data_IF_855345484781
#
_entry.id   IF_855345484781
#
_cell.length_a   1.000
_cell.length_b   1.000
_cell.length_c   1.000
_cell.angle_alpha   90.00
_cell.angle_beta   90.00
_cell.angle_gamma   90.00
#
_symmetry.space_group_name_H-M   'P 1'
#
loop_
_entity.id
_entity.type
_entity.pdbx_description
1 polymer ?
#
# COMPACT_ATOMS: atom_id res chain seq x y z
N UNK A 1 -7.90 -12.10 17.62
CA UNK A 1 -8.04 -10.92 17.72
C UNK A 1 -9.41 -10.26 16.96
N UNK A 2 -10.22 -9.59 17.70
CA UNK A 2 -11.86 -8.85 17.61
C UNK A 2 -11.80 -8.01 16.31
N UNK A 3 -10.96 -6.83 16.16
CA UNK A 3 -10.76 -6.27 15.20
C UNK A 3 -8.87 -6.36 14.74
N UNK A 4 -8.69 -6.12 13.40
CA UNK A 4 -7.28 -5.90 12.91
C UNK A 4 -7.26 -4.35 12.25
N UNK A 5 -6.59 -3.61 12.86
CA UNK A 5 -5.94 -2.76 11.75
C UNK A 5 -5.22 -2.59 11.59
N UNK A 6 -4.47 -2.27 9.72
CA UNK A 6 -3.14 -2.03 9.37
C UNK A 6 -2.85 -0.78 8.95
N UNK A 7 -2.31 -0.05 9.98
CA UNK A 7 -1.49 1.10 9.40
C UNK A 7 -0.31 1.58 9.07
N UNK A 8 -0.45 1.38 7.28
CA UNK A 8 0.89 1.48 6.97
C UNK A 8 1.45 2.90 7.16
N UNK A 9 3.12 3.15 6.68
CA UNK A 9 3.46 4.38 6.20
C UNK A 9 3.36 4.31 4.93
N UNK A 10 3.00 5.25 4.05
CA UNK A 10 2.98 6.27 2.92
C UNK A 10 4.34 6.09 2.62
N UNK A 11 5.02 5.13 1.67
CA UNK A 11 6.72 5.50 1.18
C UNK A 11 6.91 4.61 -0.20
N UNK A 12 7.99 5.53 -1.30
CA UNK A 12 8.74 4.81 -1.95
C UNK A 12 9.57 3.51 -1.68
N UNK A 13 9.42 3.03 -2.96
CA UNK A 13 10.78 1.56 -2.52
C UNK A 13 10.91 0.87 -3.52
N UNK A 14 12.27 0.94 -3.26
CA UNK A 14 13.20 0.63 -4.86
C UNK A 14 12.72 -0.79 -5.25
N UNK A 15 12.16 -1.68 -4.49
CA UNK A 15 12.07 -3.13 -5.15
C UNK A 15 10.88 -2.91 -5.98
N UNK A 16 9.45 -2.33 -5.12
CA UNK A 16 8.09 -2.90 -5.52
C UNK A 16 7.23 -1.24 -5.45
N UNK A 17 8.02 0.11 -6.11
CA UNK A 17 8.11 1.54 -6.19
C UNK A 17 7.46 1.89 -4.80
N UNK A 18 6.50 1.35 -4.17
CA UNK A 18 5.79 2.44 -2.96
C UNK A 18 5.89 1.49 -1.87
N UNK A 19 5.63 1.32 -0.83
CA UNK A 19 4.43 0.44 0.49
C UNK A 19 3.59 1.00 0.85
N UNK A 20 2.44 0.45 0.99
CA UNK A 20 1.21 0.55 1.11
C UNK A 20 0.31 -0.29 2.23
N UNK A 21 -0.77 -0.26 2.04
CA UNK A 21 -1.74 -1.10 2.71
C UNK A 21 -1.52 -2.55 2.61
N UNK A 22 -1.09 -3.07 1.13
CA UNK A 22 -1.02 -4.54 0.94
C UNK A 22 0.69 -4.85 1.30
N UNK A 23 1.65 -4.31 1.10
CA UNK A 23 3.04 -4.63 1.25
C UNK A 23 3.22 -4.55 2.73
N UNK A 24 2.40 -3.54 3.29
CA UNK A 24 3.15 -3.61 5.09
C UNK A 24 2.98 -4.94 5.41
N UNK A 25 2.00 -5.78 5.16
CA UNK A 25 1.32 -7.19 5.58
C UNK A 25 1.91 -8.33 5.32
N UNK A 26 3.44 -7.98 4.84
CA UNK A 26 4.64 -8.21 4.88
C UNK A 26 5.46 -8.52 5.97
N UNK A 27 4.94 -7.56 7.28
CA UNK A 27 5.51 -7.36 8.76
C UNK A 27 4.74 -8.46 9.34
N UNK A 28 3.81 -9.50 9.30
CA UNK A 28 3.34 -10.33 9.59
C UNK A 28 3.73 -11.72 8.94
N UNK A 29 4.46 -11.80 8.07
CA UNK A 29 5.19 -12.93 7.44
C UNK A 29 6.01 -13.36 8.04
N UNK A 30 6.42 -14.81 8.58
CA UNK A 30 7.59 -15.06 8.87
C UNK A 30 8.76 -15.16 8.20
N UNK A 31 8.85 -15.64 7.45
CA UNK A 31 9.82 -15.90 6.42
C UNK A 31 10.15 -15.00 5.40
N UNK A 32 9.95 -13.36 5.55
CA UNK A 32 10.54 -12.09 4.30
C UNK A 32 11.68 -12.83 3.45
N UNK A 33 12.66 -13.34 3.74
CA UNK A 33 13.66 -13.98 3.07
C UNK A 33 12.98 -14.49 1.77
N UNK A 34 11.95 -15.66 2.06
CA UNK A 34 11.35 -16.05 1.15
C UNK A 34 10.54 -15.25 0.00
N UNK A 35 10.06 -14.37 0.44
CA UNK A 35 9.38 -13.22 -0.60
C UNK A 35 10.60 -12.14 -1.50
N UNK A 36 12.13 -12.33 -0.61
CA UNK A 36 12.30 -11.17 -1.47
C UNK A 36 13.40 -12.30 -2.43
N UNK A 37 13.47 -13.37 -1.85
CA UNK A 37 13.76 -14.81 -3.01
C UNK A 37 13.44 -14.46 -4.16
N UNK A 38 12.04 -14.26 -4.15
CA UNK A 38 11.34 -14.64 -5.16
C UNK A 38 10.62 -13.68 -5.73
N UNK A 39 9.01 -13.95 -6.99
CA UNK A 39 8.91 -12.68 -7.00
C UNK A 39 7.81 -11.94 -6.24
N UNK A 40 8.32 -10.90 -5.25
CA UNK A 40 8.15 -10.14 -4.38
C UNK A 40 6.31 -9.59 -4.81
N UNK A 41 6.21 -9.11 -5.95
CA UNK A 41 5.23 -8.55 -6.55
C UNK A 41 4.00 -9.45 -6.28
N UNK A 42 4.51 -10.68 -6.43
CA UNK A 42 3.37 -12.20 -6.68
C UNK A 42 2.88 -12.09 -5.22
N UNK A 43 3.78 -12.04 -4.26
CA UNK A 43 3.74 -13.39 -3.12
C UNK A 43 2.92 -12.02 -2.39
N UNK A 44 2.86 -10.62 -2.24
CA UNK A 44 2.35 -9.52 -1.80
C UNK A 44 0.75 -9.72 -2.24
N UNK A 45 0.57 -9.76 -3.74
CA UNK A 45 -0.97 -10.25 -4.20
C UNK A 45 -1.35 -11.22 -3.40
N UNK A 46 -0.65 -12.56 -3.97
CA UNK A 46 -0.98 -13.69 -3.28
C UNK A 46 -1.52 -13.58 -1.38
N UNK A 47 -0.84 -12.63 -0.96
CA UNK A 47 -1.33 -12.91 0.54
C UNK A 47 -2.05 -12.27 0.90
N UNK A 48 -2.56 -11.38 -0.11
CA UNK A 48 -4.27 -10.99 -0.03
C UNK A 48 -5.32 -11.49 -0.69
N UNK A 49 -4.84 -12.77 -0.71
CA UNK A 49 -6.06 -14.06 -0.94
C UNK A 49 -5.95 -14.89 0.61
N UNK A 50 -5.17 -14.44 1.98
CA UNK A 50 -5.03 -15.33 2.83
C UNK A 50 -6.66 -14.88 3.80
N UNK A 51 -7.57 -15.74 4.67
CA UNK A 51 -8.77 -15.44 5.34
C UNK A 51 -8.61 -14.09 6.30
N UNK A 52 -7.58 -14.14 6.94
CA UNK A 52 -7.72 -12.88 7.84
C UNK A 52 -7.23 -11.60 7.22
N UNK A 53 -7.93 -10.91 6.84
CA UNK A 53 -7.51 -9.67 5.92
C UNK A 53 -7.71 -8.43 7.16
N UNK A 54 -7.31 -7.37 7.32
CA UNK A 54 -7.42 -6.18 8.10
C UNK A 54 -9.25 -5.60 7.74
N UNK A 55 -9.68 -5.23 8.80
CA UNK A 55 -11.04 -4.97 8.77
C UNK A 55 -10.56 -3.01 8.38
N UNK A 56 -9.83 -2.57 8.60
CA UNK A 56 -9.73 -1.22 8.39
C UNK A 56 -8.03 -0.79 8.03
N UNK A 57 -8.12 -0.24 7.28
CA UNK A 57 -6.62 0.07 6.42
C UNK A 57 -6.69 1.54 6.99
N UNK A 58 -5.49 1.88 7.57
CA UNK A 58 -5.24 3.42 7.82
C UNK A 58 -3.78 3.73 7.10
N UNK A 59 -3.79 4.45 5.89
CA UNK A 59 -2.45 4.83 4.94
C UNK A 59 -2.60 6.38 6.07
N UNK A 60 -1.06 6.27 6.55
CA UNK A 60 -0.23 7.52 7.00
C UNK A 60 0.36 7.98 5.70
N UNK A 61 -0.45 8.93 5.42
CA UNK A 61 0.06 10.11 4.12
C UNK A 61 0.79 11.14 4.82
N UNK A 62 1.14 11.32 5.70
CA UNK A 62 1.79 12.56 6.68
C UNK A 62 2.85 13.49 6.19
N UNK A 63 3.89 12.18 6.70
CA UNK A 63 5.33 12.64 5.88
C UNK A 63 6.08 11.44 5.20
N UNK A 64 5.81 11.69 4.09
CA UNK A 64 6.09 10.54 2.68
C UNK A 64 7.44 10.93 1.73
N UNK A 65 8.29 9.45 2.34
CA UNK A 65 9.72 9.26 1.44
C UNK A 65 8.99 9.55 -0.02
N UNK A 66 9.46 9.98 -0.49
CA UNK A 66 8.86 10.13 -2.31
C UNK A 66 10.21 9.50 -3.06
N UNK A 67 11.29 9.27 -2.74
CA UNK A 67 12.38 9.11 -3.22
C UNK A 67 13.40 8.11 -1.92
N UNK A 68 14.39 7.65 -2.85
CA UNK A 68 15.12 6.84 -1.96
C UNK A 68 14.79 6.21 -1.17
N UNK A 69 13.44 5.68 -1.22
CA UNK A 69 13.12 4.97 -0.05
C UNK A 69 13.13 3.31 -0.57
N UNK A 70 13.02 2.00 0.61
CA UNK A 70 12.24 2.71 2.15
C UNK A 70 12.75 3.62 3.33
N UNK A 71 14.25 3.51 3.28
CA UNK A 71 15.24 4.61 4.45
C UNK A 71 14.71 6.61 3.87
N UNK A 72 15.31 6.63 3.00
CA UNK A 72 15.45 7.46 2.60
C UNK A 72 17.14 7.84 2.85
N UNK A 73 17.91 9.29 1.78
CA UNK A 73 18.88 9.13 2.28
C UNK A 73 19.25 11.00 2.97
N UNK A 74 18.62 11.50 2.89
CA UNK A 74 18.18 13.11 3.36
C UNK A 74 16.98 13.32 3.58
N UNK A 75 17.09 14.25 4.36
CA UNK A 75 15.54 14.92 4.82
C UNK A 75 14.35 15.36 3.23
N UNK A 76 15.44 15.85 2.23
CA UNK A 76 14.53 16.31 1.11
C UNK A 76 14.15 15.24 0.26
N UNK A 77 14.41 14.09 0.57
CA UNK A 77 13.43 12.62 0.20
C UNK A 77 12.00 12.68 0.37
N UNK A 78 11.92 13.73 2.18
CA UNK A 78 10.35 13.28 2.48
C UNK A 78 9.85 14.55 2.47
N UNK A 79 8.04 14.20 1.86
CA UNK A 79 7.50 15.38 1.39
C UNK A 79 6.40 15.40 2.55
N UNK A 80 5.77 16.66 2.92
CA UNK A 80 4.92 16.73 4.01
C UNK A 80 3.36 16.58 3.24
N UNK A 81 3.00 15.67 3.27
CA UNK A 81 1.52 15.50 2.66
C UNK A 81 0.37 15.74 3.49
N UNK A 82 0.76 16.01 4.79
CA UNK A 82 -0.55 16.32 5.76
C UNK A 82 -1.79 15.10 5.47
N UNK A 83 -1.91 14.06 5.06
CA UNK A 83 -2.94 12.99 4.51
C UNK A 83 -2.80 12.10 5.06
N UNK A 84 -4.20 11.11 5.52
CA UNK A 84 -4.62 9.98 5.65
C UNK A 84 -5.61 8.98 4.05
N UNK A 85 -5.38 8.14 4.44
CA UNK A 85 -6.29 7.64 3.37
C UNK A 85 -6.62 6.21 4.50
N UNK A 86 -7.71 6.05 4.85
CA UNK A 86 -9.02 5.39 5.28
C UNK A 86 -9.59 4.69 4.20
N UNK A 87 -9.65 3.00 4.36
CA UNK A 87 -10.35 2.42 3.85
C UNK A 87 -10.56 0.65 4.08
N UNK A 88 -12.00 0.13 3.86
CA UNK A 88 -11.76 -1.17 4.15
C UNK A 88 -11.56 -2.42 2.75
N UNK A 89 -11.09 -1.38 1.34
CA UNK A 89 -10.13 -2.09 0.30
C UNK A 89 -8.54 -1.52 0.54
N UNK A 90 -7.90 -2.48 0.71
CA UNK A 90 -6.88 -2.34 0.84
C UNK A 90 -5.73 -2.15 -1.02
N UNK A 91 -6.56 -2.53 -1.96
CA UNK A 91 -6.45 -2.35 -3.18
C UNK A 91 -6.45 -0.83 -3.76
N UNK A 92 -7.71 -0.35 -3.12
CA UNK A 92 -8.62 1.02 -3.52
C UNK A 92 -7.62 1.86 -2.57
N UNK A 93 -7.58 1.44 -1.24
CA UNK A 93 -6.16 2.39 -0.61
C UNK A 93 -4.78 2.25 -1.43
N UNK A 94 -4.06 1.33 -1.63
CA UNK A 94 -2.82 1.69 -2.54
C UNK A 94 -3.27 2.35 -3.81
N UNK A 95 -4.09 2.03 -4.78
CA UNK A 95 -3.90 3.03 -5.71
C UNK A 95 -4.29 4.44 -5.51
N UNK A 96 -4.86 4.79 -4.63
CA UNK A 96 -5.18 5.93 -3.84
C UNK A 96 -4.03 6.86 -3.42
N UNK A 97 -3.11 5.96 -2.79
CA UNK A 97 -1.82 6.30 -2.39
C UNK A 97 -0.79 6.30 -3.71
N UNK A 98 -0.77 5.53 -4.75
CA UNK A 98 -0.10 5.95 -5.80
C UNK A 98 -0.26 6.83 -6.57
N UNK A 99 -1.48 7.08 -6.49
CA UNK A 99 -1.65 9.02 -7.13
C UNK A 99 -1.10 9.98 -6.37
N UNK A 100 -0.60 9.48 -5.24
CA UNK A 100 -0.17 10.77 -4.18
C UNK A 100 1.28 10.75 -4.38
N UNK A 101 1.85 9.47 -4.63
CA UNK A 101 3.42 9.42 -4.97
C UNK A 101 3.36 10.14 -6.87
N UNK A 102 2.61 10.14 -7.28
CA UNK A 102 2.77 10.73 -8.88
C UNK A 102 2.86 9.14 -9.96
N UNK A 103 2.57 8.35 -8.97
CA UNK A 103 2.77 7.21 -9.95
C UNK A 103 1.88 6.46 -10.81
N UNK A 104 2.38 5.81 -11.66
CA UNK A 104 1.25 5.02 -12.37
C UNK A 104 1.00 3.54 -11.76
N UNK A 105 0.04 3.52 -11.13
CA UNK A 105 -0.76 1.99 -10.77
C UNK A 105 -0.57 1.15 -11.20
N UNK A 106 -0.57 0.96 -12.53
CA UNK A 106 -0.77 -0.51 -13.60
C UNK A 106 0.84 -0.41 -13.58
N UNK A 107 1.89 -0.20 -13.03
CA UNK A 107 3.35 0.15 -13.12
C UNK A 107 3.70 -0.67 -11.37
N UNK A 108 2.81 -0.49 -10.25
CA UNK A 108 3.15 -1.16 -9.07
C UNK A 108 2.53 -2.52 -9.09
N UNK A 109 3.25 -3.21 -9.61
CA UNK A 109 2.42 -4.77 -10.15
C UNK A 109 1.72 -5.78 -8.81
N UNK A 110 2.00 -5.74 -8.06
CA UNK A 110 1.21 -6.16 -6.94
C UNK A 110 -0.18 -5.53 -6.93
N UNK A 111 -0.22 -4.14 -7.68
CA UNK A 111 -1.85 -3.63 -6.94
C UNK A 111 -2.54 -4.16 -8.41
N UNK A 112 -2.64 -4.18 -9.58
CA UNK A 112 -3.17 -4.84 -10.59
C UNK A 112 -3.19 -6.37 -10.28
N UNK A 113 -2.31 -6.72 -9.45
CA UNK A 113 -2.29 -8.45 -9.71
C UNK A 113 -3.53 -8.71 -8.30
N UNK A 114 -3.43 -7.94 -7.54
CA UNK A 114 -4.46 -8.39 -6.24
C UNK A 114 -5.89 -7.86 -6.96
N UNK A 115 -6.02 -6.85 -7.50
CA UNK A 115 -6.91 -6.44 -8.52
C UNK A 115 -7.33 -7.64 -9.29
N UNK A 116 -6.59 -8.17 -9.93
CA UNK A 116 -7.33 -9.55 -10.87
C UNK A 116 -7.81 -10.44 -10.09
N UNK A 117 -6.93 -10.88 -8.68
CA UNK A 117 -7.36 -11.78 -8.00
C UNK A 117 -8.89 -11.31 -6.86
N UNK A 118 -9.21 -10.60 -7.17
CA UNK A 118 -10.70 -10.28 -6.93
C UNK A 118 -10.60 -9.76 -5.66
N UNK A 119 -9.60 -9.59 -4.92
CA UNK A 119 -9.67 -9.06 -3.44
C UNK A 119 -9.64 -7.58 -3.43
N UNK A 120 -9.72 -6.67 -4.07
CA UNK A 120 -9.78 -5.27 -3.80
C UNK A 120 -10.51 -4.86 -4.82
N UNK A 121 -10.93 -3.53 -5.39
CA UNK A 121 -11.00 -2.48 -6.24
C UNK A 121 -9.97 -1.16 -6.72
N UNK A 122 -9.02 -1.77 -7.81
CA UNK A 122 -8.63 -0.47 -8.08
C UNK A 122 -8.97 0.50 -9.10
N UNK A 123 -10.45 0.68 -9.42
CA UNK A 123 -10.95 1.36 -10.13
C UNK A 123 -11.44 2.57 -9.50
N UNK A 124 -11.22 3.24 -8.65
CA UNK A 124 -11.19 4.77 -7.57
C UNK A 124 -12.40 5.56 -8.16
N UNK A 125 -13.36 5.59 -9.70
CA UNK A 125 -14.44 6.11 -9.93
C UNK A 125 -15.42 5.39 -9.69
N UNK A 126 -15.36 3.87 -9.50
CA UNK A 126 -16.50 3.31 -9.06
C UNK A 126 -16.55 3.34 -7.41
N UNK A 127 -15.84 3.98 -6.69
CA UNK A 127 -16.35 4.14 -5.30
C UNK A 127 -16.30 5.25 -4.67
N UNK A 128 -17.28 4.72 -3.71
CA UNK A 128 -17.59 6.14 -3.17
C UNK A 128 -16.47 6.68 -2.08
N UNK A 129 -16.09 7.78 -2.64
CA UNK A 129 -14.88 8.36 -2.13
C UNK A 129 -15.47 9.93 -1.33
N UNK A 130 -14.92 9.91 -0.44
CA UNK A 130 -15.22 11.21 0.38
C UNK A 130 -13.85 11.78 0.89
N UNK A 131 -13.85 13.04 0.15
CA UNK A 131 -12.65 13.93 0.97
C UNK A 131 -13.06 14.78 1.62
N UNK A 132 -12.21 15.09 2.75
CA UNK A 132 -12.30 15.85 4.16
C UNK A 132 -11.57 15.94 3.94
N UNK A 133 -11.37 17.89 4.11
CA UNK A 133 -10.38 19.14 4.80
C UNK A 133 -10.46 19.25 5.69
N UNK A 134 -10.08 19.70 6.31
CA UNK A 134 -9.61 19.83 7.87
C UNK A 134 -8.93 21.23 7.79
#
# INVERSE_FOLDING_TARGET
>A
TDVFLNIPILKHHSSTRMTGALKNMMGVVWDRGYWHSNDLNQCIADYALFEKKPDLNIIDCYNVIVKNGPQGVSKEDVVQMRSLILTTDWVAGDTAASKMLSLQTEKIEYIPMAHKLGVGNMNLESLNIRRIKM
#
